data_IF_221661589324
#
_entry.id   IF_221661589324
#
_cell.length_a   1.000
_cell.length_b   1.000
_cell.length_c   1.000
_cell.angle_alpha   90.00
_cell.angle_beta   90.00
_cell.angle_gamma   90.00
#
_symmetry.space_group_name_H-M   'P 1'
#
loop_
_entity.id
_entity.type
_entity.pdbx_description
1 polymer ?
#
# COMPACT_ATOMS: atom_id res chain seq x y z
N UNK A 1 -24.42 15.18 28.78
CA UNK A 1 -24.42 15.17 27.52
C UNK A 1 -24.17 13.88 26.94
N UNK A 2 -25.88 13.34 26.56
CA UNK A 2 -25.09 11.98 25.72
C UNK A 2 -25.02 12.44 24.37
N UNK A 3 -24.22 11.94 23.43
CA UNK A 3 -24.19 11.89 22.04
C UNK A 3 -25.46 12.48 20.93
N UNK A 4 -27.04 12.27 21.63
CA UNK A 4 -28.03 12.36 21.07
C UNK A 4 -28.12 13.63 21.42
N UNK A 5 -28.03 14.20 22.52
CA UNK A 5 -28.07 15.91 22.96
C UNK A 5 -27.27 16.73 22.01
N UNK A 6 -26.29 16.24 22.18
CA UNK A 6 -25.11 16.85 20.67
C UNK A 6 -25.69 16.98 19.72
N UNK A 7 -26.65 16.14 18.91
CA UNK A 7 -27.42 15.84 17.55
C UNK A 7 -28.06 16.91 17.84
N UNK A 8 -28.84 16.92 18.68
CA UNK A 8 -30.30 17.62 18.87
C UNK A 8 -29.97 19.17 19.14
N UNK A 9 -28.81 19.46 19.27
CA UNK A 9 -28.39 20.87 19.35
C UNK A 9 -27.47 21.45 18.43
N UNK A 10 -26.90 20.81 17.79
CA UNK A 10 -26.29 20.55 16.13
C UNK A 10 -26.97 21.22 15.30
N UNK A 11 -28.72 20.71 15.47
CA UNK A 11 -29.55 20.49 14.51
C UNK A 11 -28.85 19.98 12.83
N UNK A 12 -29.81 20.54 12.11
CA UNK A 12 -29.19 20.10 10.49
C UNK A 12 -27.68 20.19 10.01
N UNK A 13 -27.17 21.05 10.34
CA UNK A 13 -25.91 20.89 10.21
C UNK A 13 -25.29 19.91 10.83
N UNK A 14 -25.54 18.95 11.31
CA UNK A 14 -24.75 17.50 12.16
C UNK A 14 -25.23 16.90 10.90
N UNK A 15 -26.21 16.48 10.12
CA UNK A 15 -26.09 15.35 8.92
C UNK A 15 -24.83 15.62 8.04
N UNK A 16 -24.72 16.78 7.54
CA UNK A 16 -23.32 17.12 6.43
C UNK A 16 -22.32 16.46 7.15
N UNK A 17 -21.54 16.50 8.47
CA UNK A 17 -20.29 16.69 9.28
C UNK A 17 -20.49 15.07 9.29
N UNK A 18 -21.51 14.00 9.87
CA UNK A 18 -21.25 12.76 10.18
C UNK A 18 -21.21 11.86 8.43
N UNK A 19 -21.89 12.80 7.05
CA UNK A 19 -21.47 12.03 5.93
C UNK A 19 -20.47 12.32 5.15
N UNK A 20 -19.74 13.71 5.49
CA UNK A 20 -18.03 13.83 5.52
C UNK A 20 -16.99 13.15 6.06
N UNK A 21 -17.28 12.53 7.77
CA UNK A 21 -16.40 12.01 8.51
C UNK A 21 -16.97 10.61 7.99
N UNK A 22 -17.97 10.04 7.30
CA UNK A 22 -18.00 8.45 6.65
C UNK A 22 -17.35 8.30 5.76
N UNK A 23 -17.55 9.25 4.54
CA UNK A 23 -16.23 9.53 3.35
C UNK A 23 -15.21 9.15 3.93
N UNK A 24 -14.77 10.27 4.95
CA UNK A 24 -13.35 10.46 4.93
C UNK A 24 -12.85 9.13 5.39
N UNK A 25 -13.45 8.19 6.61
CA UNK A 25 -12.78 6.84 7.05
C UNK A 25 -12.76 6.09 5.48
N UNK A 26 -13.80 6.03 4.71
CA UNK A 26 -13.95 5.50 3.68
C UNK A 26 -12.56 5.12 2.77
N UNK A 27 -12.06 6.09 2.77
CA UNK A 27 -11.40 6.53 2.18
C UNK A 27 -9.66 6.96 2.62
N UNK A 28 -9.76 6.66 3.55
CA UNK A 28 -9.14 6.24 4.42
C UNK A 28 -8.33 5.18 4.80
N UNK A 29 -9.24 4.43 4.82
CA UNK A 29 -8.86 2.71 4.73
C UNK A 29 -8.68 2.35 3.53
N UNK A 30 -9.52 2.74 2.00
CA UNK A 30 -8.86 2.68 0.73
C UNK A 30 -7.51 3.36 0.99
N UNK A 31 -7.14 3.92 1.37
CA UNK A 31 -5.61 4.67 1.12
C UNK A 31 -4.64 3.66 1.84
N UNK A 32 -5.46 2.93 3.32
CA UNK A 32 -4.14 2.68 4.18
C UNK A 32 -4.01 0.83 3.33
N UNK A 33 -5.16 0.41 2.83
CA UNK A 33 -5.03 -1.17 2.11
C UNK A 33 -3.76 -0.91 0.76
N UNK A 34 -4.39 0.17 -0.20
CA UNK A 34 -3.64 0.99 -1.11
C UNK A 34 -2.35 0.49 -0.52
N UNK A 35 -1.67 1.03 0.35
CA UNK A 35 -0.43 1.76 1.15
C UNK A 35 -0.25 0.23 1.47
N UNK A 36 -0.48 -0.61 1.98
CA UNK A 36 -0.17 -2.17 2.45
C UNK A 36 0.44 -2.93 1.65
N UNK A 37 -0.70 -3.12 0.28
CA UNK A 37 -0.54 -3.80 -0.51
C UNK A 37 0.82 -3.18 -1.61
N UNK A 38 0.99 -2.20 -1.54
CA UNK A 38 2.32 -1.50 -2.47
C UNK A 38 3.10 -1.90 -1.36
N UNK A 39 3.03 -1.50 -0.55
CA UNK A 39 3.88 -1.96 0.50
C UNK A 39 5.08 -3.31 0.67
N UNK A 40 3.40 -3.87 0.55
CA UNK A 40 4.42 -5.77 0.72
C UNK A 40 4.83 -5.99 -0.09
N UNK A 41 4.36 -5.21 -1.83
CA UNK A 41 5.20 -5.59 -2.77
C UNK A 41 6.74 -5.08 -3.05
N UNK A 42 6.90 -4.30 -2.16
CA UNK A 42 8.86 -3.59 -1.42
C UNK A 42 9.27 -4.94 -0.75
N UNK A 43 9.71 -5.90 -1.57
CA UNK A 43 11.18 -6.75 -1.12
C UNK A 43 12.41 -6.20 -1.16
N UNK A 44 12.70 -5.04 -0.86
CA UNK A 44 14.12 -3.67 -1.33
C UNK A 44 15.38 -5.66 -1.10
N UNK A 45 15.14 -6.22 0.05
CA UNK A 45 16.05 -7.62 0.28
C UNK A 45 16.35 -8.93 -1.02
N UNK A 46 15.05 -8.94 -1.96
CA UNK A 46 15.26 -9.46 -2.76
C UNK A 46 16.09 -8.72 -4.25
N UNK A 47 15.58 -7.32 -4.54
CA UNK A 47 16.47 -6.22 -5.25
C UNK A 47 17.85 -6.77 -5.08
N UNK A 48 18.47 -6.37 -3.24
CA UNK A 48 19.90 -6.72 -3.09
C UNK A 48 20.47 -8.27 -3.56
N UNK A 49 19.64 -9.14 -3.65
CA UNK A 49 20.24 -10.49 -3.69
C UNK A 49 20.56 -10.68 -5.19
N UNK A 50 19.73 -10.01 -5.98
CA UNK A 50 19.40 -9.92 -7.27
C UNK A 50 20.72 -9.15 -8.13
N UNK A 51 21.35 -7.81 -6.94
CA UNK A 51 22.00 -7.28 -7.65
C UNK A 51 23.22 -8.31 -7.13
N UNK A 52 23.84 -8.55 -6.20
CA UNK A 52 25.02 -9.63 -5.87
C UNK A 52 24.83 -10.37 -6.44
N UNK A 53 23.64 -11.22 -7.60
CA UNK A 53 24.06 -12.08 -8.03
C UNK A 53 24.62 -11.82 -9.46
N UNK A 54 24.43 -10.64 -9.88
CA UNK A 54 24.24 -10.28 -11.19
C UNK A 54 26.05 -9.81 -10.59
N UNK A 55 26.77 -9.32 -9.94
CA UNK A 55 27.75 -8.75 -9.88
C UNK A 55 28.73 -9.98 -9.35
N UNK A 56 27.97 -11.14 -9.08
CA UNK A 56 28.92 -12.53 -9.00
C UNK A 56 29.22 -13.15 -10.50
N UNK A 57 28.53 -12.20 -11.51
CA UNK A 57 28.69 -13.01 -12.88
C UNK A 57 27.47 -14.19 -13.01
N UNK A 58 26.40 -14.54 -12.30
CA UNK A 58 25.22 -15.47 -12.07
C UNK A 58 24.30 -14.75 -12.48
N UNK A 59 24.24 -14.43 -14.29
CA UNK A 59 23.29 -13.65 -14.11
C UNK A 59 21.90 -14.26 -14.30
N UNK A 60 21.77 -15.54 -14.82
CA UNK A 60 20.89 -16.74 -14.55
C UNK A 60 19.87 -17.25 -13.60
N UNK A 61 20.95 -17.11 -12.34
CA UNK A 61 20.71 -17.02 -11.10
C UNK A 61 19.76 -15.63 -10.70
N UNK A 62 19.89 -14.81 -10.77
CA UNK A 62 19.68 -13.34 -11.01
C UNK A 62 18.08 -13.65 -11.42
N UNK A 63 18.19 -13.66 -12.58
CA UNK A 63 16.73 -13.81 -13.66
C UNK A 63 15.69 -14.78 -12.59
N UNK A 64 16.00 -15.86 -12.36
CA UNK A 64 15.19 -16.67 -11.71
C UNK A 64 14.33 -16.23 -10.36
N UNK A 65 15.43 -15.33 -9.87
CA UNK A 65 15.06 -15.21 -8.21
C UNK A 65 14.12 -13.90 -8.74
N UNK A 66 14.32 -13.26 -9.75
CA UNK A 66 13.46 -11.89 -10.20
C UNK A 66 12.28 -12.77 -10.54
N UNK A 67 11.91 -13.93 -11.37
CA UNK A 67 10.91 -14.09 -11.49
C UNK A 67 9.69 -14.97 -10.52
N UNK A 68 10.77 -14.96 -9.42
CA UNK A 68 9.73 -15.46 -7.70
C UNK A 68 9.52 -14.30 -7.51
N UNK A 69 9.83 -13.60 -7.51
CA UNK A 69 9.65 -12.21 -6.56
C UNK A 69 8.29 -11.96 -7.34
N UNK A 70 7.40 -11.75 -6.15
CA UNK A 70 6.13 -10.17 -6.25
C UNK A 70 6.83 -9.16 -6.46
N UNK A 71 7.91 -8.33 -6.15
CA UNK A 71 8.43 -7.28 -5.98
C UNK A 71 8.47 -6.56 -7.47
N UNK A 72 8.23 -5.45 -7.62
CA UNK A 72 7.32 -4.74 -8.74
C UNK A 72 8.69 -4.07 -9.80
N UNK A 73 10.11 -4.06 -8.62
CA UNK A 73 10.95 -3.96 -9.49
C UNK A 73 12.14 -4.91 -9.79
N UNK A 74 12.17 -6.07 -9.16
CA UNK A 74 12.21 -6.81 -9.33
C UNK A 74 12.14 -7.53 -10.96
N UNK A 75 10.40 -6.75 -10.96
CA UNK A 75 9.80 -8.25 -12.44
C UNK A 75 10.45 -6.63 -13.47
N UNK A 76 10.25 -5.87 -13.24
CA UNK A 76 10.75 -4.53 -14.31
C UNK A 76 12.32 -5.08 -14.66
N UNK A 77 13.16 -4.80 -13.71
CA UNK A 77 14.54 -5.22 -14.14
C UNK A 77 14.35 -7.26 -14.94
N UNK A 78 13.41 -7.59 -14.38
CA UNK A 78 13.53 -9.22 -15.33
C UNK A 78 13.27 -8.94 -16.64
N UNK A 79 12.12 -7.73 -16.99
CA UNK A 79 11.22 -7.88 -18.01
C UNK A 79 11.96 -6.69 -18.88
N UNK A 80 12.95 -5.68 -18.70
CA UNK A 80 13.60 -4.69 -19.42
C UNK A 80 14.93 -5.05 -19.65
#
# INVERSE_FOLDING_TARGET
>A
MTAMELFKHGGPIMWPILITSFILITVAIERVIFIFRENGRRQPEVVEKMLEKVEANDVNGALELGKKSEDYVARILVYA
#
